data_IF_577237873833
#
_entry.id   IF_577237873833
#
_cell.length_a   1.000
_cell.length_b   1.000
_cell.length_c   1.000
_cell.angle_alpha   90.00
_cell.angle_beta   90.00
_cell.angle_gamma   90.00
#
_symmetry.space_group_name_H-M   'P 1'
#
loop_
_entity.id
_entity.type
_entity.pdbx_description
1 polymer ?
#
# COMPACT_ATOMS: atom_id res chain seq x y z
N UNK A 1 3.96 -51.91 -25.66
CA UNK A 1 3.60 -51.07 -24.75
C UNK A 1 3.18 -49.76 -25.03
N UNK A 2 2.10 -49.40 -24.65
CA UNK A 2 1.20 -48.22 -25.86
C UNK A 2 1.50 -47.18 -24.59
N UNK A 3 2.70 -46.23 -25.02
CA UNK A 3 2.89 -44.85 -24.54
C UNK A 3 1.61 -44.42 -24.77
N UNK A 4 1.02 -44.13 -23.63
CA UNK A 4 0.15 -43.29 -23.43
C UNK A 4 0.35 -41.92 -22.80
N UNK A 5 0.99 -41.50 -23.38
CA UNK A 5 1.30 -39.87 -23.30
C UNK A 5 0.20 -39.02 -22.65
N UNK A 6 0.21 -38.55 -21.61
CA UNK A 6 -0.66 -37.92 -20.64
C UNK A 6 -1.23 -36.71 -21.61
N UNK A 7 -2.51 -36.34 -21.63
CA UNK A 7 -2.76 -34.95 -22.08
C UNK A 7 -1.97 -33.84 -21.79
N UNK A 8 -1.55 -33.07 -22.23
CA UNK A 8 -0.97 -31.87 -22.11
C UNK A 8 -1.92 -31.24 -21.02
N UNK A 9 -1.46 -30.36 -19.72
CA UNK A 9 -2.83 -29.83 -19.28
C UNK A 9 -3.13 -28.82 -19.81
N UNK A 10 -4.46 -28.39 -19.90
CA UNK A 10 -5.49 -27.37 -20.32
C UNK A 10 -4.81 -25.74 -19.61
N UNK A 11 -4.43 -25.28 -20.65
CA UNK A 11 -4.05 -24.18 -20.50
C UNK A 11 -4.65 -23.23 -19.17
N UNK A 12 -4.33 -22.51 -18.25
CA UNK A 12 -4.57 -21.70 -17.79
C UNK A 12 -5.47 -20.61 -17.99
N UNK A 13 -6.71 -20.59 -17.58
CA UNK A 13 -8.23 -19.49 -17.72
C UNK A 13 -8.53 -18.78 -16.54
N UNK A 14 -7.77 -17.98 -16.06
CA UNK A 14 -8.21 -17.21 -14.64
C UNK A 14 -10.00 -17.07 -15.32
N UNK A 15 -10.57 -17.10 -13.25
CA UNK A 15 -11.76 -16.34 -13.41
C UNK A 15 -12.36 -15.14 -13.88
N UNK A 16 -13.14 -14.62 -14.05
CA UNK A 16 -13.62 -13.05 -13.78
C UNK A 16 -13.00 -12.24 -12.37
N UNK A 17 -12.88 -12.67 -11.38
CA UNK A 17 -12.70 -12.47 -10.13
C UNK A 17 -11.10 -12.18 -9.69
N UNK A 18 -10.33 -13.62 -10.30
CA UNK A 18 -8.77 -13.45 -10.32
C UNK A 18 -8.26 -12.31 -11.50
N UNK A 19 -8.91 -11.84 -12.69
CA UNK A 19 -9.06 -10.89 -13.46
C UNK A 19 -8.85 -9.58 -12.91
N UNK A 20 -10.08 -9.29 -12.04
CA UNK A 20 -10.99 -7.73 -11.24
C UNK A 20 -9.95 -7.91 -9.80
N UNK A 21 -9.76 -8.64 -9.36
CA UNK A 21 -8.32 -8.16 -8.63
C UNK A 21 -7.07 -8.40 -8.37
N UNK A 22 -6.84 -8.75 -10.01
CA UNK A 22 -5.45 -8.45 -10.84
C UNK A 22 -5.50 -6.72 -11.11
N UNK A 23 -6.08 -6.45 -11.68
CA UNK A 23 -7.05 -4.95 -12.03
C UNK A 23 -6.64 -4.26 -10.83
N UNK A 24 -7.40 -4.54 -10.18
CA UNK A 24 -7.49 -3.38 -8.47
C UNK A 24 -6.17 -3.29 -7.94
N UNK A 25 -5.52 -4.15 -7.95
CA UNK A 25 -4.00 -4.02 -7.33
C UNK A 25 -2.89 -3.30 -8.07
N UNK A 26 -3.39 -3.54 -9.42
CA UNK A 26 -2.24 -2.71 -10.61
C UNK A 26 -3.13 -1.22 -10.53
N UNK A 27 -4.42 -0.96 -10.28
CA UNK A 27 -4.65 0.33 -9.60
C UNK A 27 -4.09 1.09 -7.97
N UNK A 28 -4.33 -0.05 -7.27
CA UNK A 28 -3.84 0.39 -5.70
C UNK A 28 -1.96 0.91 -5.76
N UNK A 29 -1.45 -0.04 -6.52
CA UNK A 29 0.04 0.38 -6.52
C UNK A 29 0.18 1.39 -7.41
N UNK A 30 -0.12 2.23 -8.57
CA UNK A 30 -0.72 2.98 -9.29
C UNK A 30 -0.83 4.18 -8.99
N UNK A 31 -2.12 4.37 -7.35
CA UNK A 31 -2.54 5.04 -6.59
C UNK A 31 -1.25 5.22 -5.23
N UNK A 32 -0.84 4.76 -4.84
CA UNK A 32 0.49 4.78 -3.79
C UNK A 32 1.49 5.13 -4.53
N UNK A 33 2.13 4.65 -5.55
CA UNK A 33 3.22 5.00 -6.58
C UNK A 33 3.01 6.51 -6.80
N UNK A 34 1.70 7.37 -6.73
CA UNK A 34 1.35 8.33 -7.35
C UNK A 34 1.57 9.84 -6.16
N UNK A 35 0.91 8.97 -4.81
CA UNK A 35 0.89 10.08 -3.91
C UNK A 35 1.94 10.01 -3.07
N UNK A 36 2.73 8.65 -2.86
CA UNK A 36 4.14 8.87 -2.44
C UNK A 36 4.81 9.68 -2.35
N UNK A 37 5.02 10.24 -3.55
CA UNK A 37 6.36 11.16 -3.75
C UNK A 37 6.19 12.41 -3.51
N UNK A 38 4.67 12.67 -3.45
CA UNK A 38 4.23 13.89 -3.31
C UNK A 38 4.00 14.08 -1.61
N UNK A 39 3.64 13.47 -1.04
CA UNK A 39 3.65 13.40 0.49
C UNK A 39 5.28 13.20 0.90
N UNK A 40 5.71 11.85 0.79
CA UNK A 40 7.37 11.87 1.09
C UNK A 40 8.14 13.55 0.90
N UNK A 41 7.58 14.04 -0.06
CA UNK A 41 8.18 15.20 -0.60
C UNK A 41 7.78 16.73 0.28
N UNK A 42 6.58 16.64 0.90
CA UNK A 42 6.22 17.57 1.80
C UNK A 42 6.60 17.40 3.37
N UNK A 43 6.59 16.03 3.66
CA UNK A 43 7.19 15.70 4.72
C UNK A 43 8.44 16.04 5.42
N UNK A 44 9.48 15.61 4.08
CA UNK A 44 10.83 16.21 4.38
C UNK A 44 10.91 17.40 4.17
N UNK A 45 10.58 18.19 3.43
CA UNK A 45 10.08 19.77 3.61
C UNK A 45 9.96 20.03 4.89
N UNK A 46 9.10 19.90 5.67
CA UNK A 46 8.09 20.42 6.98
C UNK A 46 9.46 19.91 8.20
N UNK A 47 10.11 18.60 7.96
CA UNK A 47 11.37 18.57 9.26
C UNK A 47 12.39 19.10 8.70
N UNK A 48 12.29 20.20 7.50
CA UNK A 48 13.69 20.77 7.81
C UNK A 48 13.53 22.34 7.94
N UNK A 49 12.28 22.50 8.23
CA UNK A 49 11.72 23.73 8.89
C UNK A 49 12.30 24.54 9.48
N UNK A 50 12.74 23.24 10.60
CA UNK A 50 12.64 23.12 11.96
C UNK A 50 13.46 22.28 12.89
N UNK A 51 13.52 22.23 14.13
CA UNK A 51 14.04 21.23 15.19
C UNK A 51 12.88 20.29 15.50
N UNK A 52 12.34 19.35 15.21
CA UNK A 52 11.68 18.32 15.89
C UNK A 52 11.88 17.51 17.10
N UNK A 53 11.28 17.82 18.03
CA UNK A 53 12.45 17.23 19.31
C UNK A 53 11.65 15.16 19.02
N UNK A 54 12.54 15.17 19.91
CA UNK A 54 11.91 13.10 20.16
C UNK A 54 11.61 13.55 21.15
N UNK A 55 10.75 12.93 21.71
CA UNK A 55 9.69 12.81 22.90
C UNK A 55 10.86 12.31 23.78
N UNK A 56 10.59 12.88 25.36
CA UNK A 56 11.63 12.43 25.96
C UNK A 56 11.78 10.79 26.87
N UNK A 57 10.66 9.85 26.63
CA UNK A 57 10.58 9.18 26.96
C UNK A 57 10.71 8.38 25.96
N UNK A 58 11.26 8.39 24.68
CA UNK A 58 11.81 7.53 23.16
C UNK A 58 13.25 7.99 22.87
N UNK A 59 14.16 9.23 23.78
CA UNK A 59 15.23 9.38 23.44
C UNK A 59 16.18 8.05 23.82
N UNK A 60 16.71 7.74 23.38
CA UNK A 60 18.01 6.85 23.25
C UNK A 60 18.50 7.43 24.71
N UNK A 61 19.40 8.66 24.88
CA UNK A 61 20.04 9.02 25.97
C UNK A 61 19.09 9.61 27.24
N UNK A 62 18.78 9.45 28.17
CA UNK A 62 17.97 10.03 29.00
C UNK A 62 18.85 11.48 29.46
N UNK A 63 18.12 12.52 29.15
CA UNK A 63 18.38 13.84 29.21
C UNK A 63 19.18 14.81 28.04
N UNK A 64 19.82 13.89 26.93
CA UNK A 64 19.77 14.53 25.82
C UNK A 64 18.66 14.81 24.92
N UNK A 65 18.61 16.06 24.37
CA UNK A 65 17.73 16.42 23.27
C UNK A 65 18.09 15.79 22.16
N UNK A 66 17.00 14.95 21.40
CA UNK A 66 17.29 14.18 19.95
C UNK A 66 16.60 15.07 19.05
N UNK A 67 16.68 14.84 17.78
CA UNK A 67 15.64 15.45 16.96
C UNK A 67 15.25 14.26 15.65
N UNK A 68 13.90 14.60 15.67
CA UNK A 68 13.34 13.88 14.59
C UNK A 68 13.79 14.26 12.99
N UNK A 69 14.90 13.63 12.34
CA UNK A 69 14.95 14.09 11.00
C UNK A 69 14.92 13.27 9.43
N UNK A 70 14.40 12.24 10.26
CA UNK A 70 13.57 11.36 9.37
C UNK A 70 12.53 11.10 9.37
N UNK A 71 11.58 10.90 7.80
CA UNK A 71 10.27 10.89 7.68
C UNK A 71 9.43 9.82 8.52
N UNK A 72 10.37 8.53 8.69
CA UNK A 72 9.69 7.23 9.50
C UNK A 72 10.01 7.35 10.85
N UNK A 73 10.77 8.59 11.43
CA UNK A 73 11.05 9.08 12.34
C UNK A 73 9.83 9.40 13.51
N UNK A 74 9.32 9.90 12.90
CA UNK A 74 7.78 10.94 13.23
C UNK A 74 7.58 10.56 13.96
N UNK A 75 7.23 9.22 14.64
CA UNK A 75 6.15 8.33 15.50
C UNK A 75 6.91 8.52 16.59
N UNK A 76 8.42 9.79 16.86
CA UNK A 76 9.01 9.43 18.25
C UNK A 76 8.57 11.13 18.31
N UNK A 77 7.56 11.80 18.25
CA UNK A 77 7.35 12.68 18.28
C UNK A 77 6.01 12.90 19.26
N UNK A 78 5.94 13.59 20.30
CA UNK A 78 4.25 13.93 20.85
C UNK A 78 4.15 15.21 21.18
N UNK A 79 2.76 14.44 21.46
CA UNK A 79 1.97 16.55 22.46
C UNK A 79 1.83 17.28 21.39
N UNK A 80 2.56 18.16 21.64
CA UNK A 80 2.37 19.68 20.77
C UNK A 80 3.07 20.08 19.42
N UNK A 81 4.23 19.04 19.78
CA UNK A 81 5.18 19.07 18.27
C UNK A 81 4.80 17.76 17.35
N UNK A 82 4.24 16.72 18.10
CA UNK A 82 3.08 15.64 16.82
C UNK A 82 2.21 16.93 16.21
N UNK A 83 1.43 17.40 16.83
CA UNK A 83 0.20 18.25 16.77
C UNK A 83 0.66 19.51 15.39
N UNK A 84 1.72 19.92 16.19
CA UNK A 84 2.08 21.03 14.82
C UNK A 84 2.33 20.28 13.35
N UNK A 85 3.61 19.25 13.79
CA UNK A 85 3.86 18.29 12.30
C UNK A 85 2.97 18.22 11.74
N UNK A 86 1.81 17.58 12.29
CA UNK A 86 0.41 16.67 11.83
C UNK A 86 -0.56 18.11 11.21
N UNK A 87 -0.45 19.34 11.49
CA UNK A 87 -1.07 20.32 11.06
C UNK A 87 -0.33 20.58 9.67
N UNK A 88 0.77 21.15 9.66
CA UNK A 88 1.58 21.44 8.52
C UNK A 88 1.75 20.36 7.48
N UNK A 89 1.27 19.32 7.98
CA UNK A 89 1.44 18.15 6.62
C UNK A 89 0.07 18.16 5.94
N UNK A 90 -1.31 19.03 6.89
CA UNK A 90 -2.39 18.54 6.42
C UNK A 90 -2.70 19.83 5.64
N UNK A 91 -1.80 21.03 5.79
CA UNK A 91 -1.56 22.32 5.45
C UNK A 91 -1.13 21.78 3.75
N UNK A 92 -0.10 21.21 3.62
CA UNK A 92 0.67 20.82 2.79
C UNK A 92 -0.32 20.03 1.60
N UNK A 93 -0.70 18.81 2.50
CA UNK A 93 -1.53 18.17 1.54
C UNK A 93 -2.72 19.22 1.13
N UNK A 94 -3.63 20.10 1.57
CA UNK A 94 -4.98 20.72 1.56
C UNK A 94 -3.88 21.75 -0.05
N UNK A 95 -2.85 21.82 0.02
CA UNK A 95 -2.18 23.04 -1.21
C UNK A 95 -1.67 21.40 -2.52
N UNK A 96 -1.27 20.62 -2.27
CA UNK A 96 -1.56 19.57 -3.14
C UNK A 96 -2.34 18.78 -3.62
N UNK A 97 -4.26 19.37 -3.34
CA UNK A 97 -5.08 18.74 -3.67
C UNK A 97 -4.95 17.27 -3.63
N UNK A 98 -4.49 16.86 -2.60
CA UNK A 98 -4.22 15.37 -2.24
C UNK A 98 -5.95 14.99 -1.35
N UNK A 99 -6.51 14.02 -1.93
CA UNK A 99 -7.64 13.53 -0.76
C UNK A 99 -6.63 12.79 -0.33
N UNK A 100 -7.00 12.51 1.56
CA UNK A 100 -6.90 11.73 2.36
C UNK A 100 -7.95 10.52 2.87
N UNK A 101 -8.79 10.53 2.04
CA UNK A 101 -9.70 9.75 2.66
C UNK A 101 -10.33 8.86 1.47
N UNK A 102 -10.28 7.46 1.35
CA UNK A 102 -10.82 6.58 -0.07
C UNK A 102 -12.25 7.15 -0.40
N UNK A 103 -13.68 7.80 1.07
CA UNK A 103 -14.47 7.83 -0.03
C UNK A 103 -15.15 8.97 1.34
N UNK A 104 -16.57 9.49 1.38
CA UNK A 104 -16.97 10.71 1.64
C UNK A 104 -17.32 10.14 3.07
N UNK A 105 -17.11 9.03 3.46
CA UNK A 105 -17.02 8.17 5.06
C UNK A 105 -16.14 9.05 5.75
N UNK A 106 -15.11 9.53 5.71
CA UNK A 106 -14.24 9.68 6.90
C UNK A 106 -13.41 11.02 7.08
N UNK A 107 -13.39 11.54 8.09
CA UNK A 107 -13.16 13.23 7.71
C UNK A 107 -11.73 13.29 7.41
N UNK A 108 -11.30 13.70 6.27
CA UNK A 108 -10.21 13.94 5.53
C UNK A 108 -8.85 14.61 6.37
N UNK A 109 -9.22 15.51 7.32
CA UNK A 109 -8.47 16.29 8.57
C UNK A 109 -7.30 15.38 9.18
N UNK A 110 -8.06 14.21 9.37
CA UNK A 110 -7.17 12.95 10.32
C UNK A 110 -6.31 11.70 9.57
N UNK A 111 -6.51 11.60 8.46
CA UNK A 111 -5.80 10.88 7.14
C UNK A 111 -4.49 11.12 6.77
N UNK A 112 -3.30 10.62 6.58
CA UNK A 112 -2.49 10.47 5.96
C UNK A 112 -2.55 10.21 4.77
N UNK A 113 -2.74 10.89 3.43
CA UNK A 113 -2.89 10.46 2.32
C UNK A 113 -2.17 8.83 1.77
N UNK A 114 -0.94 8.89 2.19
CA UNK A 114 0.30 7.62 2.03
C UNK A 114 -0.68 6.68 2.99
N UNK A 115 -0.86 6.76 4.16
CA UNK A 115 -0.95 5.61 4.97
C UNK A 115 -2.29 4.97 4.29
N UNK A 116 -3.56 5.68 3.56
CA UNK A 116 -4.46 5.22 3.00
C UNK A 116 -3.76 4.50 1.40
N UNK A 117 -3.17 5.71 0.82
CA UNK A 117 -2.29 4.45 -0.40
C UNK A 117 -2.22 3.14 -0.05
N UNK A 118 -1.19 3.12 1.13
CA UNK A 118 -0.83 1.74 1.59
C UNK A 118 -2.08 0.69 2.04
N UNK A 119 -2.57 0.98 2.99
CA UNK A 119 -3.79 0.54 3.31
C UNK A 119 -4.77 -0.03 1.74
N UNK A 120 -4.55 0.22 0.61
CA UNK A 120 -5.41 0.06 -0.11
C UNK A 120 -4.81 -0.97 -0.25
N UNK A 121 -3.69 -0.54 -1.34
CA UNK A 121 -2.41 -1.58 -1.87
C UNK A 121 -2.40 -2.93 -0.86
N UNK A 122 -2.14 -2.57 0.32
CA UNK A 122 -2.23 -4.32 1.36
C UNK A 122 -3.96 -4.57 1.52
N UNK A 123 -4.68 -4.38 1.32
CA UNK A 123 -6.14 -4.64 1.28
C UNK A 123 -6.56 -5.66 -0.32
N UNK A 124 -5.82 -5.05 -1.55
CA UNK A 124 -5.74 -5.17 -2.82
C UNK A 124 -4.69 -6.78 -2.93
N UNK A 125 -3.74 -6.77 -2.94
CA UNK A 125 -2.64 -7.61 -2.42
C UNK A 125 -3.58 -9.30 -1.60
N UNK A 126 -4.02 -8.99 -0.53
CA UNK A 126 -4.89 -10.07 0.38
C UNK A 126 -6.16 -10.28 -0.70
N UNK A 127 -6.55 -9.58 -1.50
CA UNK A 127 -8.23 -10.09 -2.20
C UNK A 127 -7.17 -10.78 -3.39
N UNK A 128 -6.27 -10.80 -4.28
CA UNK A 128 -5.76 -11.30 -4.92
C UNK A 128 -5.27 -12.79 -4.41
N UNK A 129 -4.88 -12.96 -3.56
CA UNK A 129 -4.50 -14.04 -2.89
C UNK A 129 -5.20 -15.22 -2.34
N UNK A 130 -6.87 -13.93 -2.35
CA UNK A 130 -7.80 -14.75 -1.95
C UNK A 130 -8.59 -15.41 -3.34
N UNK A 131 -8.41 -14.77 -4.32
CA UNK A 131 -9.13 -14.74 -5.80
C UNK A 131 -7.84 -15.93 -6.69
N UNK A 132 -7.36 -16.13 -6.06
CA UNK A 132 -5.88 -17.00 -7.12
C UNK A 132 -5.53 -18.38 -5.65
N UNK A 133 -5.93 -18.41 -4.89
CA UNK A 133 -5.51 -19.29 -3.92
C UNK A 133 -6.22 -20.88 -4.62
N UNK A 134 -7.11 -20.82 -5.27
CA UNK A 134 -7.11 -22.14 -5.93
C UNK A 134 -6.39 -22.66 -6.97
N UNK A 135 -5.30 -21.76 -7.17
CA UNK A 135 -3.78 -21.90 -8.15
C UNK A 135 -2.82 -22.20 -7.55
N UNK A 136 -2.59 -20.90 -6.44
CA UNK A 136 -1.37 -20.96 -5.75
C UNK A 136 -1.67 -21.82 -4.38
N UNK A 137 -2.81 -22.39 -3.97
CA UNK A 137 -3.03 -23.02 -2.81
C UNK A 137 -2.74 -22.22 -1.62
N UNK A 138 -2.44 -21.00 -1.84
CA UNK A 138 -1.96 -20.00 -0.71
C UNK A 138 -3.22 -19.12 -1.01
N UNK A 139 -4.28 -18.53 0.34
CA UNK A 139 -4.64 -17.54 0.34
C UNK A 139 -4.64 -16.24 1.51
N UNK A 140 -4.62 -15.41 1.20
CA UNK A 140 -4.67 -13.90 1.92
C UNK A 140 -4.34 -14.00 3.15
N UNK A 141 -4.93 -15.01 4.04
CA UNK A 141 -4.91 -15.36 5.34
C UNK A 141 -3.07 -16.11 5.34
N UNK A 142 -3.12 -16.70 5.09
CA UNK A 142 -1.90 -17.60 4.68
C UNK A 142 -0.82 -16.85 4.23
N UNK A 143 -1.13 -15.90 3.08
CA UNK A 143 0.15 -15.27 2.55
C UNK A 143 0.47 -14.28 3.62
N UNK A 144 0.14 -13.39 4.31
CA UNK A 144 0.33 -11.92 5.19
C UNK A 144 0.98 -13.10 6.33
N UNK A 145 1.18 -14.39 6.76
CA UNK A 145 1.88 -15.14 7.31
C UNK A 145 3.36 -15.34 7.06
N UNK A 146 3.94 -15.02 5.40
CA UNK A 146 5.03 -15.34 4.93
C UNK A 146 6.24 -14.33 5.32
N UNK A 147 7.31 -15.05 4.79
CA UNK A 147 8.27 -13.79 5.18
C UNK A 147 7.67 -12.82 3.86
N UNK A 148 8.34 -11.49 4.02
CA UNK A 148 7.92 -10.34 3.37
C UNK A 148 8.01 -10.67 1.74
N UNK A 149 8.99 -10.76 1.65
CA UNK A 149 10.09 -11.21 0.58
C UNK A 149 9.25 -12.14 -0.48
N UNK A 150 8.63 -13.19 0.33
CA UNK A 150 8.29 -14.25 -0.47
C UNK A 150 6.76 -13.93 -0.53
N UNK A 151 5.92 -13.13 0.21
CA UNK A 151 4.71 -12.54 -0.16
C UNK A 151 4.92 -11.50 -1.06
N UNK A 152 5.99 -10.61 -1.40
CA UNK A 152 6.21 -10.08 -2.93
C UNK A 152 6.54 -10.49 -3.96
N UNK A 153 7.02 -11.90 -3.99
CA UNK A 153 7.49 -13.10 -5.06
C UNK A 153 6.30 -13.55 -5.55
N UNK A 154 5.25 -14.07 -4.74
CA UNK A 154 3.92 -14.54 -5.03
C UNK A 154 3.00 -13.72 -5.43
N UNK A 155 2.83 -12.41 -5.07
CA UNK A 155 2.00 -11.27 -5.67
C UNK A 155 2.39 -10.93 -7.19
N UNK A 156 4.14 -11.03 -7.29
CA UNK A 156 4.24 -10.52 -8.52
C UNK A 156 4.98 -11.84 -9.16
N UNK A 157 4.52 -12.98 -9.17
CA UNK A 157 4.69 -14.07 -9.99
C UNK A 157 2.89 -14.09 -10.71
N UNK A 158 2.23 -14.04 -9.30
CA UNK A 158 0.33 -13.89 -9.86
C UNK A 158 0.44 -12.90 -10.83
N UNK A 159 0.70 -11.65 -10.41
CA UNK A 159 0.45 -10.71 -11.77
C UNK A 159 0.98 -10.98 -13.13
N UNK A 160 2.35 -11.54 -12.82
CA UNK A 160 2.60 -11.77 -14.31
C UNK A 160 1.71 -12.89 -14.69
N UNK A 161 1.62 -13.63 -14.09
CA UNK A 161 0.62 -14.38 -14.77
C UNK A 161 -1.04 -14.36 -15.06
N UNK A 162 -1.33 -13.26 -14.30
CA UNK A 162 -2.44 -12.46 -14.92
C UNK A 162 -2.59 -11.37 -16.21
N UNK A 163 -1.18 -10.99 -15.93
CA UNK A 163 -1.12 -9.40 -16.66
C UNK A 163 -1.45 -9.82 -18.24
N UNK A 164 -1.47 -10.63 -19.11
CA UNK A 164 -1.82 -11.24 -20.79
C UNK A 164 -3.60 -11.19 -20.69
N UNK A 165 -4.29 -11.54 -19.50
CA UNK A 165 -5.77 -11.70 -19.23
C UNK A 165 -6.31 -10.40 -18.93
N UNK A 166 -5.85 -9.37 -18.50
CA UNK A 166 -6.23 -8.01 -18.02
C UNK A 166 -6.43 -6.81 -19.00
N UNK A 167 -6.85 -6.47 -19.57
CA UNK A 167 -7.38 -5.92 -21.27
C UNK A 167 -7.48 -4.37 -20.85
N UNK A 168 -7.94 -3.65 -19.42
CA UNK A 168 -8.00 -2.35 -19.13
C UNK A 168 -8.42 -2.19 -17.44
N UNK A 169 -7.02 -1.90 -17.00
CA UNK A 169 -8.03 -1.68 -15.78
C UNK A 169 -8.46 -0.59 -15.10
N UNK A 170 -8.49 0.39 -16.27
CA UNK A 170 -9.25 1.37 -15.90
C UNK A 170 -10.79 1.86 -16.52
N UNK A 171 -11.09 0.40 -16.71
CA UNK A 171 -12.27 0.48 -17.39
C UNK A 171 -13.15 0.01 -16.20
N UNK A 172 -14.51 0.67 -16.36
CA UNK A 172 -15.36 0.98 -15.26
C UNK A 172 -15.81 -0.71 -15.09
N UNK A 173 -15.94 -0.87 -13.67
CA UNK A 173 -16.56 -2.42 -13.77
C UNK A 173 -17.85 -1.98 -14.15
N UNK A 174 -18.57 -3.14 -15.21
CA UNK A 174 -19.73 -3.24 -15.61
C UNK A 174 -20.80 -3.45 -14.41
N UNK A 175 -22.03 -3.09 -14.01
CA UNK A 175 -22.66 -3.31 -12.93
C UNK A 175 -23.47 -4.31 -13.38
N UNK A 176 -23.50 -5.67 -12.18
CA UNK A 176 -23.68 -6.55 -11.93
C UNK A 176 -25.49 -6.53 -12.43
#
# INVERSE_FOLDING_TARGET
MNNTANPAPAPFKPTPEMIATGENLFLAMAYERTVRPIVEGYERKILAERSWEVAPEQQAVPGEVEYVTDINMTWLMKGDAFNAYRKRCNEERIAAKLDSAIDDSCEQDDYCPLLVAQDVTRRARFALCDAMASVTNINGATAVGMMLADYDKLIDITLKLLAPFITNPLAPLEPA
#
